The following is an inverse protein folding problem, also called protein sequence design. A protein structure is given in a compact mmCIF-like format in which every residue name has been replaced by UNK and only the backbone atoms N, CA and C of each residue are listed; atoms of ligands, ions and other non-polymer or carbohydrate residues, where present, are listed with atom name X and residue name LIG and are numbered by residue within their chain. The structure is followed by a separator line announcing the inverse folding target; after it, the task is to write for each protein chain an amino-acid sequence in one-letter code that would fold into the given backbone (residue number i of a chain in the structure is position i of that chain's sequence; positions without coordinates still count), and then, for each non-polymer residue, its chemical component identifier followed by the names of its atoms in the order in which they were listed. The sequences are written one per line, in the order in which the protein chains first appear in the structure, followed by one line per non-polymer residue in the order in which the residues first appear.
data_IF_521594689185
#
_entry.id   IF_521594689185
#
_cell.length_a   1.000
_cell.length_b   1.000
_cell.length_c   1.000
_cell.angle_alpha   90.00
_cell.angle_beta   90.00
_cell.angle_gamma   90.00
#
_symmetry.space_group_name_H-M   'P 1'
#
loop_
_entity.id
_entity.type
_entity.pdbx_description
1 polymer ?
#
# COMPACT_ATOMS: atom_id res chain seq x y z
N UNK A 1 -26.58 5.11 5.43
CA UNK A 1 -25.89 4.85 4.48
C UNK A 1 -24.32 5.43 5.09
N UNK A 2 -24.32 6.22 5.88
CA UNK A 2 -22.57 6.59 6.86
C UNK A 2 -22.51 5.95 7.08
N UNK A 3 -22.85 4.53 7.62
CA UNK A 3 -21.89 3.68 8.82
C UNK A 3 -21.11 3.02 7.66
N UNK A 4 -22.02 2.72 6.21
CA UNK A 4 -21.04 1.75 5.15
C UNK A 4 -19.51 2.92 5.01
N UNK A 5 -20.02 4.09 4.32
CA UNK A 5 -18.89 5.19 4.16
C UNK A 5 -17.53 5.02 5.02
N UNK A 6 -17.80 4.92 6.19
CA UNK A 6 -17.32 4.84 7.40
C UNK A 6 -16.20 3.90 7.61
N UNK A 7 -17.16 2.72 7.48
CA UNK A 7 -16.38 1.36 7.68
C UNK A 7 -15.74 1.18 6.52
N UNK A 8 -15.86 1.45 5.13
CA UNK A 8 -14.84 1.47 4.04
C UNK A 8 -13.87 2.22 4.34
N UNK A 9 -14.02 3.76 4.73
CA UNK A 9 -12.39 4.49 5.16
C UNK A 9 -11.79 4.33 6.36
N UNK A 10 -12.55 3.61 6.54
CA UNK A 10 -11.99 2.62 8.26
C UNK A 10 -10.51 1.52 7.63
N UNK A 11 -11.25 0.33 6.94
CA UNK A 11 -11.10 -0.57 6.69
C UNK A 11 -9.76 -0.07 5.22
N UNK A 12 -9.84 0.98 4.53
CA UNK A 12 -8.53 1.53 3.47
C UNK A 12 -7.59 1.69 3.89
N UNK A 13 -7.57 2.65 5.27
CA UNK A 13 -6.76 3.27 6.36
C UNK A 13 -6.10 2.04 6.97
N UNK A 14 -6.53 0.64 6.98
CA UNK A 14 -5.47 -0.17 7.91
C UNK A 14 -6.66 -0.60 8.81
N UNK A 15 -7.57 0.22 9.75
CA UNK A 15 -8.19 0.11 10.68
C UNK A 15 -9.54 -1.28 10.58
N UNK A 16 -8.87 -2.32 11.50
CA UNK A 16 -10.12 -3.41 11.66
C UNK A 16 -11.50 -3.12 11.98
N UNK A 17 -12.19 -3.76 11.67
CA UNK A 17 -13.47 -3.16 11.79
C UNK A 17 -14.06 -3.96 13.55
N UNK A 18 -13.24 -5.08 13.74
CA UNK A 18 -13.07 -6.17 14.94
C UNK A 18 -12.23 -6.65 15.68
N UNK A 19 -12.28 -7.32 16.49
CA UNK A 19 -11.08 -8.24 16.72
C UNK A 19 -11.50 -9.24 17.84
N UNK A 20 -10.60 -10.21 18.17
CA UNK A 20 -10.68 -10.84 19.41
C UNK A 20 -10.10 -10.43 20.68
N UNK A 21 -11.50 -10.24 21.49
CA UNK A 21 -10.90 -9.51 22.89
C UNK A 21 -10.00 -10.50 23.72
N UNK A 22 -9.71 -10.09 25.07
CA UNK A 22 -9.07 -11.00 26.16
C UNK A 22 -9.65 -12.24 26.90
N UNK A 23 -10.71 -12.39 26.12
CA UNK A 23 -11.68 -13.44 26.58
C UNK A 23 -11.72 -14.45 25.29
N UNK A 24 -11.60 -14.56 24.04
CA UNK A 24 -11.81 -15.04 23.17
C UNK A 24 -12.72 -14.72 22.00
N UNK A 25 -13.51 -13.91 22.41
CA UNK A 25 -14.88 -13.49 22.08
C UNK A 25 -14.50 -12.24 20.89
N UNK A 26 -15.32 -12.47 19.76
CA UNK A 26 -15.10 -11.55 19.16
C UNK A 26 -15.88 -9.89 19.43
N UNK A 27 -15.09 -9.08 19.01
CA UNK A 27 -15.72 -7.91 19.39
C UNK A 27 -15.64 -6.59 18.44
N UNK A 28 -16.69 -5.59 18.05
CA UNK A 28 -16.79 -4.84 17.32
C UNK A 28 -16.23 -3.36 17.53
N UNK A 29 -15.82 -3.06 16.59
CA UNK A 29 -15.08 -1.54 17.00
C UNK A 29 -16.09 -0.20 16.85
N UNK A 30 -16.39 0.31 17.90
CA UNK A 30 -17.61 1.42 17.77
C UNK A 30 -17.41 2.46 16.27
N UNK A 31 -18.42 3.32 16.40
CA UNK A 31 -18.31 3.91 15.15
C UNK A 31 -17.38 5.50 15.57
N UNK A 32 -17.75 5.62 16.71
CA UNK A 32 -16.76 6.91 17.28
C UNK A 32 -15.17 6.65 17.00
N UNK A 33 -14.74 5.30 17.70
CA UNK A 33 -13.30 5.01 17.69
C UNK A 33 -13.19 5.08 16.28
N UNK A 34 -13.84 4.49 15.58
CA UNK A 34 -13.36 4.67 13.74
C UNK A 34 -12.86 5.64 13.19
N UNK A 35 -14.14 7.08 13.80
CA UNK A 35 -13.78 8.59 13.18
C UNK A 35 -12.23 9.11 14.30
N UNK A 36 -12.30 8.30 14.80
CA UNK A 36 -10.92 9.28 15.74
C UNK A 36 -9.86 8.42 15.65
N UNK A 37 -9.95 7.25 15.19
CA UNK A 37 -8.58 6.91 14.44
C UNK A 37 -8.53 7.32 13.07
N UNK A 38 -9.23 7.19 12.36
CA UNK A 38 -9.31 7.82 10.95
C UNK A 38 -9.08 9.83 10.84
N UNK A 39 -9.47 10.42 11.63
CA UNK A 39 -8.95 11.88 12.16
C UNK A 39 -7.93 11.83 12.73
N UNK A 40 -7.01 11.20 13.44
CA UNK A 40 -5.85 10.38 14.01
C UNK A 40 -4.70 10.41 12.73
N UNK A 41 -5.04 9.31 11.67
CA UNK A 41 -3.92 9.35 10.75
C UNK A 41 -3.87 10.97 10.28
N UNK A 42 -2.26 11.19 9.77
CA UNK A 42 -2.42 11.73 9.03
C UNK A 42 -3.08 11.68 8.28
N UNK A 43 -3.20 12.98 7.23
CA UNK A 43 -3.85 13.03 6.16
C UNK A 43 -3.13 12.10 5.08
N UNK A 44 -3.50 11.08 4.54
CA UNK A 44 -2.88 10.06 3.79
C UNK A 44 -2.69 11.16 2.41
N UNK A 45 -1.48 11.79 1.97
CA UNK A 45 -1.34 12.82 1.30
C UNK A 45 -2.21 11.96 -0.19
N UNK A 46 -3.28 12.83 -0.19
CA UNK A 46 -4.51 12.82 -1.22
C UNK A 46 -4.23 12.35 -2.48
N UNK A 47 -2.85 12.37 -2.71
CA UNK A 47 -2.45 12.26 -4.11
C UNK A 47 -1.16 11.57 -3.91
N UNK A 48 -0.66 10.34 -3.68
CA UNK A 48 0.45 9.99 -4.64
C UNK A 48 -0.02 9.63 -5.71
N UNK A 49 0.27 10.34 -6.63
CA UNK A 49 0.68 10.18 -7.99
C UNK A 49 0.80 8.78 -8.62
N UNK A 50 0.13 8.49 -9.28
CA UNK A 50 -0.20 7.12 -9.77
C UNK A 50 1.33 7.22 -10.39
N UNK A 51 2.56 6.58 -9.45
CA UNK A 51 4.05 6.55 -10.05
C UNK A 51 4.70 5.22 -10.70
N UNK A 52 4.93 4.93 -11.74
CA UNK A 52 5.10 3.88 -12.50
C UNK A 52 5.69 2.37 -11.74
N UNK A 53 6.11 2.82 -10.37
CA UNK A 53 6.61 1.82 -9.58
C UNK A 53 6.38 2.29 -7.69
N UNK A 54 6.08 1.68 -7.35
CA UNK A 54 5.92 1.69 -5.36
C UNK A 54 6.95 2.70 -4.98
N UNK A 55 6.78 3.66 -4.22
CA UNK A 55 8.23 3.85 -3.70
C UNK A 55 8.78 3.28 -2.69
N UNK A 56 8.40 1.77 -2.48
CA UNK A 56 9.23 1.20 -1.80
C UNK A 56 8.71 -0.30 -1.81
N UNK A 57 9.69 -1.32 -2.36
CA UNK A 57 9.33 -2.94 -2.26
C UNK A 57 10.11 -3.40 -1.53
N UNK A 58 9.74 -4.50 -1.06
CA UNK A 58 10.88 -5.17 -0.23
C UNK A 58 10.59 -6.62 -1.04
N UNK A 59 11.48 -7.22 -1.40
CA UNK A 59 11.56 -8.59 -1.61
C UNK A 59 12.56 -9.68 -0.31
N UNK A 60 11.83 -11.11 -0.50
CA UNK A 60 12.98 -12.06 0.42
C UNK A 60 14.01 -12.61 -0.72
N UNK A 61 15.13 -12.73 -0.36
CA UNK A 61 16.22 -13.40 -1.09
C UNK A 61 15.75 -14.44 -1.25
N UNK A 62 16.63 -14.98 -2.46
CA UNK A 62 16.38 -16.23 -3.00
C UNK A 62 15.12 -16.78 -3.97
N UNK A 63 14.34 -15.24 -3.43
CA UNK A 63 12.67 -15.65 -4.31
C UNK A 63 12.83 -14.88 -5.72
N UNK A 64 12.31 -15.17 -6.95
CA UNK A 64 11.94 -14.27 -7.73
C UNK A 64 11.23 -13.40 -7.72
N UNK A 65 11.70 -11.65 -7.83
CA UNK A 65 11.59 -10.06 -7.33
C UNK A 65 10.71 -9.43 -8.55
N UNK A 66 9.61 -9.71 -9.30
CA UNK A 66 8.91 -9.05 -10.14
C UNK A 66 8.70 -8.00 -9.88
N UNK A 67 8.99 -6.64 -10.09
CA UNK A 67 8.34 -5.47 -10.17
C UNK A 67 7.46 -4.78 -11.35
N UNK A 68 6.24 -4.64 -10.84
CA UNK A 68 5.28 -4.03 -12.04
C UNK A 68 5.38 -2.51 -11.95
N UNK A 69 5.24 -1.99 -13.39
CA UNK A 69 5.71 -0.80 -14.03
C UNK A 69 3.88 -0.45 -14.33
N UNK A 70 3.61 0.38 -13.46
CA UNK A 70 2.18 0.96 -13.92
C UNK A 70 2.12 3.04 -15.06
N UNK A 71 1.55 2.97 -15.81
CA UNK A 71 1.37 3.89 -16.37
C UNK A 71 1.82 3.24 -17.85
N UNK A 72 2.10 4.27 -18.74
CA UNK A 72 2.29 4.17 -20.20
C UNK A 72 3.35 4.95 -20.57
N UNK A 73 3.99 3.96 -21.83
CA UNK A 73 5.30 4.51 -22.91
C UNK A 73 6.22 3.61 -21.91
N UNK A 74 7.83 4.36 -22.84
CA UNK A 74 8.92 3.13 -22.41
C UNK A 74 9.20 3.88 -21.19
N UNK A 75 9.71 2.78 -20.41
CA UNK A 75 10.56 3.33 -19.28
C UNK A 75 11.99 2.64 -19.22
N UNK A 76 12.93 3.21 -18.68
CA UNK A 76 14.74 2.56 -18.67
C UNK A 76 15.13 2.90 -17.24
N UNK A 77 15.48 1.53 -16.43
CA UNK A 77 15.40 1.75 -15.17
C UNK A 77 16.90 0.98 -14.91
N UNK A 78 17.03 2.06 -13.70
CA UNK A 78 19.14 1.34 -13.21
C UNK A 78 18.83 1.06 -11.66
N UNK A 79 18.79 -0.11 -11.32
CA UNK A 79 19.07 -0.54 -9.71
C UNK A 79 20.39 -0.76 -9.57
N UNK A 80 20.90 -0.29 -8.29
CA UNK A 80 21.82 0.04 -7.71
C UNK A 80 21.99 -0.27 -5.94
N UNK A 81 22.68 -1.71 -6.10
CA UNK A 81 22.61 -1.83 -4.75
C UNK A 81 23.49 -1.19 -3.74
N UNK A 82 23.39 -1.75 -2.51
CA UNK A 82 24.20 -0.99 -1.39
C UNK A 82 25.63 -0.91 -1.73
N UNK A 83 25.83 -2.05 -2.43
CA UNK A 83 27.57 -2.11 -2.99
C UNK A 83 28.11 -1.49 -3.98
N UNK A 84 27.00 -0.02 -4.42
CA UNK A 84 27.03 0.55 -5.76
C UNK A 84 27.15 -0.05 -7.24
N UNK A 85 26.87 -1.76 -6.92
CA UNK A 85 26.86 -2.58 -8.40
C UNK A 85 25.15 -1.80 -9.12
N UNK A 86 25.69 -1.21 -10.51
CA UNK A 86 24.72 -0.96 -11.42
C UNK A 86 24.12 -1.60 -11.93
N UNK A 87 22.75 -2.38 -12.62
CA UNK A 87 22.57 -3.30 -13.58
C UNK A 87 21.48 -2.38 -14.13
N UNK A 88 21.32 -2.03 -15.29
CA UNK A 88 20.33 -1.32 -16.14
C UNK A 88 19.86 -2.16 -16.71
N UNK A 89 18.28 -1.88 -17.17
CA UNK A 89 17.53 -2.62 -18.22
C UNK A 89 16.17 -1.80 -18.90
N UNK A 90 16.00 -1.95 -20.04
CA UNK A 90 14.67 -1.65 -20.53
C UNK A 90 13.58 -2.37 -20.48
N UNK A 91 12.73 -2.30 -19.61
CA UNK A 91 11.91 -3.01 -19.09
C UNK A 91 10.59 -3.42 -20.65
N UNK A 92 10.38 -4.34 -21.38
CA UNK A 92 9.23 -4.10 -22.11
C UNK A 92 8.29 -3.10 -21.96
N UNK A 93 8.07 -2.74 -22.96
CA UNK A 93 6.61 -1.81 -22.80
C UNK A 93 5.87 -2.49 -22.34
N UNK A 94 4.75 -1.75 -21.64
CA UNK A 94 3.94 -1.82 -20.41
C UNK A 94 2.61 -2.18 -21.43
N UNK A 95 2.02 -3.45 -21.31
CA UNK A 95 1.00 -4.38 -22.61
C UNK A 95 -0.01 -3.29 -22.30
N UNK A 96 -0.85 -3.20 -23.54
CA UNK A 96 -2.01 -1.94 -23.79
C UNK A 96 -2.98 -3.51 -22.31
#
# INVERSE_FOLDING_TARGET
MESKRLDSAAQAAGISLSYINAHGKPQSIGADTKRRLLDAMHKADAKASVAPVPNVKVFTSGKKMPLAVEGRGEFSWLLTTEEGISTKATPPAAKR
#
